data_IF_014932449229
#
_entry.id   IF_014932449229
#
_cell.length_a   1.000
_cell.length_b   1.000
_cell.length_c   1.000
_cell.angle_alpha   90.00
_cell.angle_beta   90.00
_cell.angle_gamma   90.00
#
_symmetry.space_group_name_H-M   'P 1'
#
loop_
_entity.id
_entity.type
_entity.pdbx_description
1 polymer ?
#
# COMPACT_ATOMS: atom_id res chain seq x y z
N UNK A 1 13.52 -26.87 34.08
CA UNK A 1 13.99 -28.09 34.59
C UNK A 1 12.78 -28.49 35.80
N UNK A 2 11.98 -29.78 35.56
CA UNK A 2 11.12 -30.43 36.37
C UNK A 2 10.40 -29.64 37.31
N UNK A 3 8.93 -30.33 37.11
CA UNK A 3 8.04 -31.92 36.99
C UNK A 3 6.13 -31.50 37.15
N UNK A 4 5.38 -32.52 36.49
CA UNK A 4 4.72 -32.97 36.56
C UNK A 4 3.71 -32.71 38.15
N UNK A 5 2.70 -32.77 38.21
CA UNK A 5 1.69 -33.41 38.97
C UNK A 5 0.08 -32.92 38.19
N UNK A 6 -0.50 -33.72 37.90
CA UNK A 6 -1.40 -34.80 38.16
C UNK A 6 -3.12 -34.34 38.71
N UNK A 7 -3.51 -35.17 37.61
CA UNK A 7 -5.04 -35.13 37.81
C UNK A 7 -5.97 -35.68 38.91
N UNK A 8 -7.30 -35.51 38.80
CA UNK A 8 -8.54 -36.35 39.48
C UNK A 8 -9.37 -35.44 40.68
N UNK A 9 -10.25 -35.04 40.50
CA UNK A 9 -11.48 -36.33 40.22
C UNK A 9 -13.12 -35.16 40.08
N UNK A 10 -14.45 -35.93 39.96
CA UNK A 10 -15.38 -35.73 41.00
C UNK A 10 -16.62 -35.23 39.41
N UNK A 11 -17.05 -35.66 39.12
CA UNK A 11 -18.53 -35.25 38.48
C UNK A 11 -19.58 -35.99 39.89
N UNK A 12 -20.35 -35.05 39.47
CA UNK A 12 -21.95 -34.80 40.63
C UNK A 12 -22.68 -34.87 39.33
N UNK A 13 -23.49 -35.65 38.91
CA UNK A 13 -24.53 -36.08 37.98
C UNK A 13 -26.10 -35.31 38.85
N UNK A 14 -26.88 -34.53 37.86
CA UNK A 14 -28.52 -34.07 38.25
C UNK A 14 -29.08 -34.65 37.34
N UNK A 15 -29.85 -35.65 37.04
CA UNK A 15 -31.01 -35.49 36.00
C UNK A 15 -31.98 -35.25 36.42
N UNK A 16 -33.00 -35.37 35.58
CA UNK A 16 -34.66 -35.38 35.23
C UNK A 16 -35.21 -33.71 34.98
N UNK A 17 -35.82 -33.45 34.13
CA UNK A 17 -37.31 -34.33 33.62
C UNK A 17 -37.15 -34.09 32.17
N UNK A 18 -38.19 -34.86 31.46
CA UNK A 18 -38.50 -34.73 29.76
C UNK A 18 -39.93 -34.58 30.07
N UNK A 19 -40.17 -33.59 29.45
CA UNK A 19 -41.46 -33.43 28.35
C UNK A 19 -41.96 -33.13 27.49
N UNK A 20 -42.78 -33.48 26.53
CA UNK A 20 -43.21 -33.77 25.28
C UNK A 20 -43.22 -32.78 24.13
N UNK A 21 -42.63 -32.98 23.08
CA UNK A 21 -43.37 -32.20 21.56
C UNK A 21 -44.34 -30.71 21.59
N UNK A 22 -43.71 -30.29 20.01
CA UNK A 22 -43.59 -31.27 19.00
C UNK A 22 -42.89 -30.58 17.69
N UNK A 23 -42.51 -31.79 16.43
CA UNK A 23 -42.82 -31.85 15.36
C UNK A 23 -42.33 -30.63 14.19
N UNK A 24 -40.64 -30.84 13.60
CA UNK A 24 -40.64 -29.35 12.34
C UNK A 24 -42.01 -29.48 11.46
N UNK A 25 -41.81 -28.29 10.99
CA UNK A 25 -42.60 -28.24 9.18
C UNK A 25 -41.29 -28.13 8.67
N UNK A 26 -40.98 -29.20 7.92
CA UNK A 26 -40.09 -28.99 6.64
C UNK A 26 -40.71 -27.79 5.43
N UNK A 27 -39.93 -26.78 5.06
CA UNK A 27 -40.13 -25.55 4.44
C UNK A 27 -38.85 -25.83 3.97
N UNK A 28 -38.84 -25.39 2.60
CA UNK A 28 -37.70 -25.26 1.72
C UNK A 28 -36.71 -24.00 1.67
N UNK A 29 -35.67 -23.77 2.31
CA UNK A 29 -34.56 -22.92 1.75
C UNK A 29 -33.53 -22.95 0.71
N UNK A 30 -34.26 -22.94 -0.18
CA UNK A 30 -33.05 -22.67 -1.95
C UNK A 30 -32.46 -21.30 -1.38
N UNK A 31 -31.10 -21.54 -1.70
CA UNK A 31 -29.85 -20.50 -2.32
C UNK A 31 -29.59 -19.26 -1.74
N UNK A 32 -29.06 -19.22 -0.43
CA UNK A 32 -28.12 -17.94 0.24
C UNK A 32 -26.41 -18.68 0.27
N UNK A 33 -26.02 -18.71 -0.74
CA UNK A 33 -24.86 -19.17 -0.84
C UNK A 33 -23.77 -18.15 0.26
N UNK A 34 -23.46 -18.04 1.60
CA UNK A 34 -22.80 -17.14 1.98
C UNK A 34 -21.32 -16.33 1.50
N UNK A 35 -21.46 -15.22 1.67
CA UNK A 35 -20.30 -14.21 1.06
C UNK A 35 -18.93 -15.17 1.35
N UNK A 36 -18.81 -16.05 2.07
CA UNK A 36 -17.40 -16.33 2.82
C UNK A 36 -17.24 -17.61 1.87
N UNK A 37 -18.83 -18.68 1.43
CA UNK A 37 -18.85 -19.44 0.67
C UNK A 37 -18.69 -18.91 -0.84
N UNK A 38 -18.85 -18.01 -1.38
CA UNK A 38 -18.74 -17.45 -3.16
C UNK A 38 -17.42 -16.99 -3.22
N UNK A 39 -16.68 -16.53 -1.63
CA UNK A 39 -15.01 -16.00 -2.02
C UNK A 39 -14.46 -17.37 -1.90
N UNK A 40 -14.73 -18.59 -1.48
CA UNK A 40 -13.47 -19.96 -1.23
C UNK A 40 -13.92 -20.78 -3.15
N UNK A 41 -14.87 -20.98 -3.45
CA UNK A 41 -15.39 -21.00 -5.03
C UNK A 41 -14.38 -20.10 -5.89
N UNK A 42 -13.95 -18.97 -6.05
CA UNK A 42 -13.80 -17.73 -6.80
C UNK A 42 -12.10 -18.14 -6.59
N UNK A 43 -11.80 -18.41 -5.17
CA UNK A 43 -10.37 -18.84 -5.24
C UNK A 43 -10.11 -19.96 -5.16
N UNK A 44 -10.45 -21.47 -5.07
CA UNK A 44 -10.29 -22.63 -5.95
C UNK A 44 -10.42 -22.72 -7.35
N UNK A 45 -11.28 -22.17 -8.19
CA UNK A 45 -10.36 -21.50 -9.26
C UNK A 45 -9.80 -20.93 -10.24
N UNK A 46 -9.21 -20.22 -9.32
CA UNK A 46 -8.18 -19.40 -9.60
C UNK A 46 -6.64 -20.05 -9.74
N UNK A 47 -6.59 -21.01 -8.56
CA UNK A 47 -5.64 -22.01 -8.48
C UNK A 47 -5.37 -23.06 -9.40
N UNK A 48 -6.54 -23.35 -10.08
CA UNK A 48 -6.87 -24.54 -10.86
C UNK A 48 -6.60 -23.70 -12.30
N UNK A 49 -6.60 -22.59 -13.02
CA UNK A 49 -5.96 -22.12 -13.91
C UNK A 49 -4.53 -22.24 -13.66
N UNK A 50 -3.73 -21.69 -12.87
CA UNK A 50 -2.57 -21.48 -12.78
C UNK A 50 -1.66 -22.46 -12.69
N UNK A 51 -1.98 -23.87 -12.63
CA UNK A 51 -1.26 -25.08 -12.59
C UNK A 51 -1.45 -25.90 -14.03
N UNK A 52 -2.41 -25.65 -14.80
CA UNK A 52 -2.75 -25.74 -16.42
C UNK A 52 -0.93 -25.01 -16.72
N UNK A 53 -0.75 -24.07 -16.78
CA UNK A 53 0.40 -23.27 -17.54
C UNK A 53 1.97 -23.68 -17.36
N UNK A 54 2.07 -24.31 -16.64
CA UNK A 54 3.33 -24.64 -16.12
C UNK A 54 4.39 -26.08 -16.35
N UNK A 55 3.37 -26.74 -17.74
CA UNK A 55 3.75 -27.62 -18.17
C UNK A 55 4.26 -27.94 -19.37
N UNK A 56 5.39 -27.54 -19.95
CA UNK A 56 5.48 -27.52 -21.68
C UNK A 56 7.29 -27.31 -21.52
N UNK A 57 7.97 -28.37 -20.99
CA UNK A 57 9.34 -28.36 -21.58
C UNK A 57 10.17 -27.95 -22.78
N UNK A 58 11.34 -27.80 -23.06
CA UNK A 58 12.46 -27.76 -24.00
C UNK A 58 13.61 -27.98 -23.20
N UNK A 59 14.77 -28.58 -23.63
CA UNK A 59 16.02 -28.66 -23.35
C UNK A 59 16.96 -27.84 -23.45
N UNK A 60 18.22 -27.45 -22.79
CA UNK A 60 19.47 -26.21 -22.90
C UNK A 60 20.15 -26.55 -23.94
N UNK A 61 20.37 -25.82 -25.08
CA UNK A 61 21.13 -25.33 -26.04
C UNK A 61 22.46 -24.88 -25.24
N UNK A 62 23.46 -25.70 -24.84
CA UNK A 62 24.81 -24.50 -24.54
C UNK A 62 25.18 -24.25 -25.61
N UNK A 63 25.66 -22.20 -25.44
CA UNK A 63 26.73 -21.80 -26.55
C UNK A 63 27.67 -20.90 -25.92
N UNK A 64 28.66 -21.25 -26.10
CA UNK A 64 29.87 -20.64 -25.18
C UNK A 64 29.92 -19.23 -25.65
N UNK A 65 30.41 -17.86 -25.18
CA UNK A 65 30.42 -16.61 -25.26
C UNK A 65 32.24 -16.42 -25.94
N UNK A 66 32.43 -15.68 -27.18
CA UNK A 66 33.53 -15.13 -27.43
C UNK A 66 34.35 -14.05 -26.31
N UNK A 67 35.58 -14.10 -26.34
CA UNK A 67 36.42 -12.99 -25.78
C UNK A 67 36.58 -12.30 -26.25
N UNK A 68 36.93 -11.13 -25.70
CA UNK A 68 38.23 -9.71 -26.38
C UNK A 68 37.05 -8.25 -26.39
N UNK A 69 37.22 -7.15 -26.00
CA UNK A 69 38.33 -6.68 -25.40
C UNK A 69 37.95 -5.39 -23.97
N UNK A 70 39.05 -5.19 -23.69
CA UNK A 70 39.35 -4.37 -22.48
C UNK A 70 39.21 -3.09 -22.68
N UNK A 71 37.98 -2.10 -22.67
CA UNK A 71 38.91 -0.64 -22.10
C UNK A 71 38.43 -0.19 -21.11
N UNK A 72 39.07 0.64 -20.79
CA UNK A 72 39.24 1.20 -19.33
C UNK A 72 37.75 1.89 -18.92
N UNK A 73 37.40 2.05 -17.54
CA UNK A 73 36.18 2.75 -16.72
C UNK A 73 36.46 3.84 -16.69
N UNK A 74 36.01 5.16 -16.40
CA UNK A 74 35.95 5.60 -15.32
C UNK A 74 34.85 5.21 -14.17
N UNK A 75 35.26 5.75 -13.04
CA UNK A 75 34.24 5.35 -11.49
C UNK A 75 32.97 6.41 -11.71
N UNK A 76 31.82 5.23 -10.75
CA UNK A 76 30.88 6.18 -10.62
C UNK A 76 30.59 6.28 -9.56
N UNK A 77 31.45 7.49 -9.24
CA UNK A 77 30.77 8.10 -7.83
C UNK A 77 30.14 9.26 -8.11
N UNK A 78 28.67 9.92 -7.44
CA UNK A 78 28.61 11.12 -7.84
C UNK A 78 27.28 11.05 -9.29
N UNK A 79 26.67 9.77 -9.50
CA UNK A 79 25.40 9.99 -10.77
C UNK A 79 24.16 9.29 -9.61
N UNK A 80 24.04 9.33 -9.15
CA UNK A 80 22.63 9.09 -7.96
C UNK A 80 21.52 10.20 -8.11
N UNK A 81 20.12 9.24 -8.47
CA UNK A 81 19.49 9.80 -8.70
C UNK A 81 18.83 11.32 -9.05
N UNK A 82 19.89 12.09 -9.46
CA UNK A 82 19.66 13.66 -10.27
C UNK A 82 18.82 13.35 -11.33
N UNK A 83 19.43 12.71 -12.17
CA UNK A 83 19.28 12.56 -14.09
C UNK A 83 18.09 12.14 -13.98
N UNK A 84 17.34 11.52 -12.97
CA UNK A 84 15.55 10.81 -13.36
C UNK A 84 14.95 11.80 -13.42
N UNK A 85 14.82 12.26 -12.03
CA UNK A 85 13.87 13.37 -11.62
C UNK A 85 13.94 14.64 -12.89
N UNK A 86 15.25 15.24 -13.16
CA UNK A 86 14.67 16.15 -14.36
C UNK A 86 14.01 16.04 -15.16
N UNK A 87 14.67 14.61 -16.09
CA UNK A 87 13.97 14.16 -17.04
C UNK A 87 12.22 13.95 -17.30
N UNK A 88 11.80 13.56 -15.53
CA UNK A 88 10.58 13.40 -15.96
C UNK A 88 9.57 14.52 -15.63
N UNK A 89 9.90 15.27 -14.45
CA UNK A 89 8.96 16.66 -14.44
C UNK A 89 9.03 17.42 -16.12
N UNK A 90 9.99 17.42 -16.72
CA UNK A 90 10.16 17.85 -18.23
C UNK A 90 8.86 17.58 -19.00
N UNK A 91 8.97 15.63 -18.79
CA UNK A 91 7.91 15.39 -19.66
C UNK A 91 6.69 15.87 -19.05
N UNK A 92 6.18 15.65 -17.97
CA UNK A 92 4.70 16.23 -17.45
C UNK A 92 4.06 17.32 -17.80
N UNK A 93 5.65 18.23 -18.54
CA UNK A 93 4.83 19.74 -18.76
C UNK A 93 4.42 19.64 -20.62
N UNK A 94 5.12 18.83 -20.83
CA UNK A 94 5.24 19.05 -22.44
C UNK A 94 3.70 18.12 -22.98
N UNK A 95 3.03 17.11 -22.27
CA UNK A 95 1.73 16.50 -22.24
C UNK A 95 0.48 17.14 -22.28
N UNK A 96 0.66 18.54 -22.09
CA UNK A 96 -0.51 19.13 -22.25
C UNK A 96 -0.58 19.59 -23.88
N UNK A 97 -1.97 19.08 -24.42
CA UNK A 97 -2.47 19.92 -26.02
C UNK A 97 -2.39 18.29 -27.01
N UNK A 98 -3.43 17.39 -26.77
CA UNK A 98 -3.47 16.75 -28.08
C UNK A 98 -4.55 17.58 -28.87
N UNK A 99 -4.21 18.41 -30.36
CA UNK A 99 -5.54 19.28 -30.56
C UNK A 99 -6.57 18.24 -31.86
N UNK A 100 -6.28 16.98 -31.16
CA UNK A 100 -7.26 16.73 -31.93
C UNK A 100 -8.40 16.15 -31.92
N UNK A 101 -8.60 16.31 -30.23
CA UNK A 101 -10.11 15.95 -29.73
C UNK A 101 -11.06 16.90 -29.37
N UNK A 102 -11.96 17.13 -30.06
CA UNK A 102 -13.22 18.18 -29.68
C UNK A 102 -14.00 17.09 -29.63
N UNK A 103 -14.22 17.18 -28.45
CA UNK A 103 -15.71 16.78 -27.59
C UNK A 103 -15.56 18.03 -26.53
N UNK A 104 -16.57 18.73 -26.68
CA UNK A 104 -16.48 20.05 -25.95
C UNK A 104 -17.89 19.19 -25.19
N UNK A 105 -17.33 18.65 -24.39
CA UNK A 105 -17.93 18.80 -22.61
C UNK A 105 -18.04 20.08 -21.75
N UNK A 106 -19.08 20.42 -22.14
CA UNK A 106 -19.84 21.25 -22.16
C UNK A 106 -19.73 20.99 -20.25
N UNK A 107 -18.63 21.41 -19.63
CA UNK A 107 -19.13 21.49 -17.74
C UNK A 107 -19.72 22.55 -17.31
N UNK A 108 -20.87 22.13 -16.77
CA UNK A 108 -22.25 23.46 -16.08
C UNK A 108 -21.16 23.79 -14.94
N UNK A 109 -20.62 25.11 -15.40
CA UNK A 109 -20.51 25.54 -14.05
C UNK A 109 -21.41 26.01 -12.82
N UNK A 110 -21.41 24.73 -12.00
CA UNK A 110 -22.06 24.32 -11.06
C UNK A 110 -21.05 25.38 -9.93
N UNK A 111 -22.03 26.27 -9.17
CA UNK A 111 -21.31 26.93 -8.23
C UNK A 111 -19.85 25.96 -6.82
N UNK A 112 -18.76 26.21 -6.92
CA UNK A 112 -17.45 25.74 -6.56
C UNK A 112 -18.10 25.43 -5.23
N UNK A 113 -18.40 24.57 -4.64
CA UNK A 113 -18.45 24.56 -2.91
C UNK A 113 -17.17 24.59 -2.46
N UNK A 114 -16.80 25.55 -1.97
CA UNK A 114 -15.89 25.59 -1.24
C UNK A 114 -15.40 24.79 -0.01
N UNK A 115 -14.41 23.69 -0.27
CA UNK A 115 -13.48 23.25 0.73
C UNK A 115 -14.26 22.05 1.43
N UNK A 116 -14.10 20.78 1.71
CA UNK A 116 -14.17 20.16 2.23
C UNK A 116 -13.65 20.35 3.81
N UNK A 117 -13.36 20.39 4.94
CA UNK A 117 -13.18 20.35 6.17
C UNK A 117 -11.71 19.42 6.25
N UNK A 118 -10.29 20.29 6.10
CA UNK A 118 -8.97 19.84 6.08
C UNK A 118 -8.99 19.10 7.58
N UNK A 119 -8.41 17.70 7.54
CA UNK A 119 -8.36 17.18 8.93
C UNK A 119 -6.73 17.72 9.53
N UNK A 120 -6.72 17.72 10.24
CA UNK A 120 -5.68 17.94 11.34
C UNK A 120 -4.68 16.63 11.28
N UNK A 121 -3.62 16.09 10.40
CA UNK A 121 -2.55 15.23 10.81
C UNK A 121 -1.47 15.37 11.91
N UNK A 122 -1.48 15.31 13.22
CA UNK A 122 -0.22 15.26 13.97
C UNK A 122 0.35 13.81 14.07
N UNK A 123 1.89 14.65 14.33
CA UNK A 123 2.60 13.53 14.73
C UNK A 123 2.77 13.59 16.72
N UNK A 124 1.35 13.07 17.24
CA UNK A 124 1.63 12.93 18.57
C UNK A 124 2.28 12.88 19.73
N UNK A 125 2.61 11.53 19.12
CA UNK A 125 3.83 11.06 20.08
C UNK A 125 5.38 11.83 20.15
N UNK A 126 6.04 12.43 21.36
CA UNK A 126 7.13 13.19 21.24
C UNK A 126 8.34 12.02 20.55
N UNK A 127 8.31 11.21 21.22
CA UNK A 127 9.05 9.51 20.87
C UNK A 127 9.29 9.60 19.27
N UNK A 128 7.83 9.50 18.40
CA UNK A 128 7.53 9.67 16.67
C UNK A 128 8.21 10.73 16.33
N UNK A 129 7.89 12.27 17.14
CA UNK A 129 8.53 13.33 16.40
C UNK A 129 9.31 13.37 15.55
N UNK A 130 10.42 12.71 16.71
CA UNK A 130 11.80 13.42 16.25
C UNK A 130 12.37 11.87 15.21
N UNK A 131 11.55 10.96 15.12
CA UNK A 131 11.89 10.00 14.20
C UNK A 131 11.35 9.79 12.85
N UNK A 132 10.85 10.55 12.73
CA UNK A 132 9.67 10.89 10.88
C UNK A 132 9.63 11.73 10.63
N UNK A 133 9.84 11.91 9.06
CA UNK A 133 9.37 12.75 8.03
C UNK A 133 8.28 11.87 7.49
N UNK A 134 6.77 12.93 7.07
CA UNK A 134 5.66 12.39 6.81
C UNK A 134 5.09 13.37 5.78
N UNK A 135 4.87 12.92 4.44
CA UNK A 135 4.41 13.73 3.57
C UNK A 135 2.95 13.16 3.46
N UNK A 136 2.54 14.47 3.78
CA UNK A 136 0.74 14.15 4.26
C UNK A 136 -0.07 15.11 3.09
N UNK A 137 -0.79 14.05 2.25
CA UNK A 137 -1.68 14.36 1.40
C UNK A 137 -3.04 14.19 1.92
N UNK A 138 -3.59 15.55 1.34
CA UNK A 138 -5.18 15.28 1.31
C UNK A 138 -5.64 15.76 -0.23
N UNK A 139 -7.03 14.91 -0.93
CA UNK A 139 -7.59 14.99 -1.84
C UNK A 139 -9.11 15.06 -1.56
N UNK A 140 -9.39 16.35 -2.20
CA UNK A 140 -11.08 16.02 -2.22
C UNK A 140 -11.42 15.63 -3.87
N UNK A 141 -12.92 15.26 -3.60
CA UNK A 141 -13.75 14.82 -5.14
C UNK A 141 -12.92 13.73 -5.81
N UNK A 142 -12.11 13.21 -5.73
CA UNK A 142 -11.40 12.16 -6.27
C UNK A 142 -12.57 10.86 -6.99
N UNK A 143 -12.59 10.55 -8.43
CA UNK A 143 -13.03 9.28 -8.91
C UNK A 143 -12.46 8.14 -9.20
N UNK A 144 -12.36 7.57 -8.44
CA UNK A 144 -12.13 6.14 -8.14
C UNK A 144 -12.91 4.84 -9.36
N UNK A 145 -11.86 4.92 -10.10
CA UNK A 145 -12.14 3.27 -11.13
C UNK A 145 -12.06 2.52 -11.05
N UNK A 146 -12.78 1.13 -11.23
CA UNK A 146 -11.81 -0.01 -11.22
C UNK A 146 -10.66 -0.21 -11.56
N UNK A 147 -10.28 0.12 -12.69
CA UNK A 147 -8.54 0.22 -12.90
C UNK A 147 -8.59 1.41 -13.87
N UNK A 148 -7.08 2.04 -13.91
CA UNK A 148 -6.25 2.95 -14.96
C UNK A 148 -5.41 2.64 -15.76
N UNK A 149 -5.42 1.96 -17.29
CA UNK A 149 -4.53 1.40 -17.74
C UNK A 149 -3.70 2.37 -18.06
N UNK A 150 -3.42 3.72 -18.08
CA UNK A 150 -2.49 4.84 -17.85
C UNK A 150 -1.25 4.34 -16.68
N UNK A 151 -2.28 4.03 -15.73
CA UNK A 151 -1.49 3.83 -14.31
C UNK A 151 -1.12 2.66 -14.19
N UNK A 152 -2.14 1.41 -14.46
CA UNK A 152 -0.85 0.10 -14.63
C UNK A 152 0.23 -0.37 -15.75
N UNK A 153 0.08 0.72 -17.11
CA UNK A 153 1.37 0.89 -17.57
C UNK A 153 1.88 1.29 -17.08
N UNK A 154 2.14 2.46 -16.75
CA UNK A 154 3.38 3.09 -16.05
C UNK A 154 4.08 2.27 -15.00
N UNK A 155 3.08 1.50 -14.05
CA UNK A 155 3.77 0.94 -12.84
C UNK A 155 4.12 -0.59 -13.32
N UNK A 156 3.92 -1.19 -14.25
CA UNK A 156 4.48 -2.05 -15.00
C UNK A 156 5.52 -1.82 -15.64
N UNK A 157 5.83 -0.84 -16.22
CA UNK A 157 7.01 -0.27 -17.11
C UNK A 157 8.18 -0.06 -16.15
N UNK A 158 7.51 0.77 -15.00
CA UNK A 158 8.77 1.07 -13.53
C UNK A 158 8.98 -0.09 -12.99
N UNK A 159 8.20 -1.36 -12.58
CA UNK A 159 8.29 -2.46 -12.29
C UNK A 159 9.61 -3.25 -13.47
N UNK A 160 9.33 -3.09 -14.45
CA UNK A 160 10.58 -3.85 -15.56
C UNK A 160 11.78 -2.93 -15.49
N UNK A 161 12.07 -1.52 -15.25
CA UNK A 161 12.91 -1.23 -15.45
C UNK A 161 13.72 -1.00 -13.39
N UNK A 162 12.94 -1.34 -12.64
CA UNK A 162 13.10 -1.69 -11.19
C UNK A 162 14.20 -2.96 -11.36
N UNK A 163 13.42 -3.66 -11.83
CA UNK A 163 13.49 -4.53 -12.08
C UNK A 163 15.73 -5.45 -13.02
N UNK A 164 15.16 -4.76 -13.82
CA UNK A 164 16.60 -4.37 -14.99
C UNK A 164 17.87 -4.02 -13.77
N UNK A 165 17.49 -2.99 -13.32
CA UNK A 165 18.37 -2.14 -12.58
C UNK A 165 19.30 -2.60 -11.41
N UNK A 166 18.36 -3.31 -10.83
CA UNK A 166 18.58 -3.76 -9.61
C UNK A 166 18.53 -5.47 -9.37
N UNK A 167 18.89 -6.11 -11.04
CA UNK A 167 18.85 -7.72 -11.31
C UNK A 167 20.23 -8.25 -10.15
N UNK A 168 19.90 -9.71 -9.50
CA UNK A 168 21.02 -9.98 -8.72
C UNK A 168 21.01 -9.63 -7.23
N UNK A 169 20.44 -7.80 -7.46
CA UNK A 169 20.87 -7.41 -5.60
C UNK A 169 19.81 -7.73 -4.68
N UNK A 170 19.93 -8.44 -3.62
CA UNK A 170 19.61 -8.44 -2.20
C UNK A 170 18.92 -7.01 -1.79
N UNK A 171 17.71 -6.60 -1.69
CA UNK A 171 17.28 -5.58 -1.32
C UNK A 171 17.47 -4.53 0.11
N UNK A 172 18.90 -5.49 0.55
CA UNK A 172 19.67 -4.85 1.95
C UNK A 172 21.05 -4.35 1.37
N UNK A 173 20.98 -4.62 0.28
CA UNK A 173 22.46 -3.65 -0.48
C UNK A 173 21.78 -2.55 -1.33
N UNK A 174 20.51 -2.42 -1.51
CA UNK A 174 19.76 -1.24 -2.18
C UNK A 174 19.28 0.29 -1.60
N UNK A 175 20.77 1.19 -1.69
CA UNK A 175 20.77 2.29 -0.60
C UNK A 175 19.52 3.02 -0.84
N UNK A 176 18.65 2.73 -2.25
CA UNK A 176 17.30 3.75 -2.30
C UNK A 176 16.04 2.76 -1.44
N UNK A 177 16.30 1.83 -0.94
CA UNK A 177 15.65 1.48 0.41
C UNK A 177 15.90 1.33 1.56
N UNK A 178 16.99 1.77 1.65
CA UNK A 178 17.78 2.23 2.92
C UNK A 178 16.49 3.20 3.87
N UNK A 179 15.90 3.98 3.57
CA UNK A 179 15.01 5.07 4.18
C UNK A 179 14.23 3.97 4.72
N UNK A 180 13.32 3.44 3.86
CA UNK A 180 12.08 2.84 4.59
C UNK A 180 12.16 1.69 5.95
N UNK A 181 13.87 1.18 5.76
CA UNK A 181 14.19 0.53 6.60
C UNK A 181 14.79 0.47 8.25
N UNK A 182 15.34 1.91 7.66
CA UNK A 182 15.83 3.23 8.72
C UNK A 182 14.54 3.43 9.67
N UNK A 183 13.51 3.87 8.87
CA UNK A 183 12.52 4.19 9.49
C UNK A 183 11.65 3.08 10.34
N UNK A 184 11.73 1.47 9.89
CA UNK A 184 11.32 0.42 10.89
C UNK A 184 12.00 0.37 12.14
N UNK A 185 13.72 0.30 11.71
CA UNK A 185 14.75 0.78 13.06
C UNK A 185 14.58 1.34 13.74
N UNK A 186 14.08 3.29 13.82
CA UNK A 186 13.83 4.01 14.79
C UNK A 186 12.48 3.48 15.31
N UNK A 187 11.54 3.18 15.00
CA UNK A 187 10.33 2.77 15.16
C UNK A 187 10.48 1.44 15.79
N UNK A 188 11.21 0.70 16.18
CA UNK A 188 11.23 -0.10 16.53
C UNK A 188 10.82 -1.61 16.03
N UNK A 189 10.85 -1.80 14.59
CA UNK A 189 10.86 -2.47 13.98
C UNK A 189 11.75 -3.51 13.65
N UNK A 190 11.79 -4.51 13.17
CA UNK A 190 13.06 -5.22 12.60
C UNK A 190 12.17 -5.76 10.67
N UNK A 191 12.88 -4.47 10.08
CA UNK A 191 12.55 -4.31 8.72
C UNK A 191 12.86 -6.08 7.93
N UNK A 192 13.36 -6.66 8.47
CA UNK A 192 13.64 -8.24 7.47
C UNK A 192 12.59 -9.38 8.42
N UNK A 193 12.05 -8.62 9.50
CA UNK A 193 10.78 -9.51 10.05
C UNK A 193 9.58 -9.52 9.02
N UNK A 194 9.42 -7.75 9.38
CA UNK A 194 8.32 -6.72 9.39
C UNK A 194 8.85 -6.08 8.18
N UNK A 195 8.61 -6.51 7.17
CA UNK A 195 8.53 -5.30 5.27
C UNK A 195 7.71 -4.07 5.15
N UNK A 196 8.85 -2.92 4.95
CA UNK A 196 8.42 -1.82 4.87
C UNK A 196 7.16 -2.53 3.17
N UNK A 197 5.99 -1.76 2.77
CA UNK A 197 4.97 -1.85 1.81
C UNK A 197 5.86 -1.68 0.55
N UNK A 198 6.61 -0.20 0.50
CA UNK A 198 7.18 -0.20 -0.72
C UNK A 198 8.41 -0.88 -1.38
N UNK A 199 9.11 -1.93 -0.12
CA UNK A 199 10.18 -2.97 -0.40
C UNK A 199 9.32 -4.35 -0.60
N UNK A 200 7.86 -4.51 -0.61
CA UNK A 200 7.20 -5.79 -0.57
C UNK A 200 6.88 -5.43 -2.24
N UNK A 201 6.47 -4.07 -2.71
CA UNK A 201 6.45 -4.06 -3.93
C UNK A 201 7.75 -4.14 -4.92
N UNK A 202 8.62 -3.80 -4.18
CA UNK A 202 10.54 -3.59 -5.02
C UNK A 202 10.84 -5.40 -5.43
N UNK A 203 10.23 -6.34 -4.22
CA UNK A 203 10.86 -7.69 -4.46
C UNK A 203 9.69 -7.82 -5.33
N UNK A 204 8.58 -7.99 -5.46
CA UNK A 204 7.27 -8.27 -6.72
C UNK A 204 8.32 -8.19 -7.53
N UNK A 205 8.37 -6.86 -8.18
CA UNK A 205 8.86 -6.29 -9.12
C UNK A 205 10.09 -7.05 -9.93
N UNK A 206 11.30 -7.39 -8.78
CA UNK A 206 12.49 -8.01 -8.94
C UNK A 206 12.11 -9.49 -9.01
N UNK A 207 11.10 -10.47 -8.95
CA UNK A 207 10.71 -11.52 -8.83
C UNK A 207 9.78 -11.36 -10.73
N UNK A 208 9.86 -10.15 -11.41
CA UNK A 208 9.00 -10.42 -12.59
C UNK A 208 7.63 -10.54 -12.04
N UNK A 209 7.34 -10.55 -11.09
CA UNK A 209 5.53 -10.61 -11.06
C UNK A 209 4.68 -9.67 -11.75
N UNK A 210 3.75 -9.76 -12.44
CA UNK A 210 2.64 -8.64 -12.44
C UNK A 210 2.39 -8.19 -11.62
N UNK A 211 2.31 -6.72 -11.79
CA UNK A 211 2.12 -5.50 -10.21
C UNK A 211 0.55 -6.04 -9.88
N UNK A 212 0.02 -5.83 -8.43
CA UNK A 212 -1.16 -6.13 -8.35
C UNK A 212 -2.14 -4.65 -9.03
N UNK A 213 -3.40 -5.02 -9.32
CA UNK A 213 -4.34 -4.17 -9.71
C UNK A 213 -5.24 -4.31 -8.96
N UNK A 214 -5.91 -3.16 -8.25
CA UNK A 214 -6.74 -3.50 -7.54
C UNK A 214 -7.96 -1.81 -7.65
N UNK A 215 -7.66 -1.05 -8.16
CA UNK A 215 -8.47 0.30 -8.78
C UNK A 215 -7.03 1.49 -8.92
N UNK A 216 -7.73 2.36 -9.84
CA UNK A 216 -6.77 3.31 -10.48
C UNK A 216 -6.40 4.37 -9.28
N UNK A 217 -6.95 4.34 -7.81
CA UNK A 217 -6.00 5.18 -7.16
C UNK A 217 -5.02 4.19 -6.31
N UNK A 218 -5.31 3.01 -5.63
CA UNK A 218 -4.67 2.17 -5.19
C UNK A 218 -3.45 1.84 -6.09
N UNK A 219 -3.61 1.50 -7.29
CA UNK A 219 -2.34 1.87 -8.07
C UNK A 219 -2.15 2.93 -8.11
N UNK A 220 -2.21 3.80 -8.49
CA UNK A 220 -1.74 4.75 -8.53
C UNK A 220 -0.73 5.08 -7.17
N UNK A 221 -1.29 5.02 -6.10
CA UNK A 221 -0.73 4.91 -4.73
C UNK A 221 0.80 3.64 -4.67
N UNK A 222 0.55 2.59 -5.44
CA UNK A 222 1.82 1.72 -5.78
C UNK A 222 2.66 1.82 -6.65
N UNK A 223 2.22 2.79 -7.62
CA UNK A 223 3.30 3.62 -8.61
C UNK A 223 3.91 4.38 -8.00
N UNK A 224 3.60 4.86 -7.16
CA UNK A 224 4.04 6.46 -6.33
C UNK A 224 5.36 5.61 -4.92
N UNK A 225 4.86 4.33 -4.61
CA UNK A 225 5.60 4.09 -3.39
C UNK A 225 6.59 2.99 -3.96
N UNK A 226 6.68 2.56 -5.50
CA UNK A 226 7.42 1.91 -6.27
C UNK A 226 8.84 2.96 -6.55
N UNK A 227 8.19 4.25 -6.83
CA UNK A 227 9.19 4.89 -7.91
C UNK A 227 9.88 5.92 -6.39
N UNK A 228 9.71 6.62 -5.40
CA UNK A 228 9.75 6.54 -3.92
C UNK A 228 10.66 5.72 -3.50
N UNK A 229 10.53 4.71 -3.52
CA UNK A 229 10.45 2.88 -2.21
C UNK A 229 10.48 3.57 -1.08
N UNK A 230 9.67 4.47 -1.00
CA UNK A 230 8.95 4.71 1.01
C UNK A 230 7.65 4.16 0.14
N UNK A 231 7.25 3.74 1.81
CA UNK A 231 5.64 3.36 1.98
C UNK A 231 5.03 4.02 2.11
N UNK A 232 4.21 3.88 1.20
CA UNK A 232 2.64 4.98 1.30
C UNK A 232 1.48 4.23 1.47
N UNK A 233 0.41 5.32 3.27
CA UNK A 233 -0.41 4.76 3.55
C UNK A 233 -1.76 5.29 2.35
N UNK A 234 -2.70 4.86 2.10
CA UNK A 234 -4.05 5.15 1.06
C UNK A 234 -5.39 4.97 2.18
N UNK A 235 -6.00 6.30 2.33
CA UNK A 235 -7.17 6.37 3.05
C UNK A 235 -8.26 6.78 2.78
N UNK A 236 -9.15 5.69 2.94
CA UNK A 236 -10.42 7.22 3.04
C UNK A 236 -10.93 7.91 4.12
N UNK A 237 -11.05 9.29 3.78
CA UNK A 237 -10.98 10.18 4.34
C UNK A 237 -12.18 10.12 5.27
N UNK A 238 -13.52 9.98 4.17
CA UNK A 238 -14.75 9.95 5.07
C UNK A 238 -15.33 9.11 6.19
N UNK A 239 -14.51 7.95 6.00
CA UNK A 239 -14.32 6.99 7.41
C UNK A 239 -13.59 7.31 8.30
N UNK A 240 -13.23 8.01 8.41
CA UNK A 240 -12.18 8.27 9.49
C UNK A 240 -13.23 9.44 10.43
N UNK A 241 -12.37 9.41 11.73
CA UNK A 241 -12.89 9.87 12.70
C UNK A 241 -12.28 10.74 13.76
N UNK A 242 -12.31 12.38 13.64
CA UNK A 242 -11.28 13.33 14.61
C UNK A 242 -10.72 13.41 14.10
N UNK A 243 -9.48 13.85 14.65
CA UNK A 243 -7.93 14.10 14.80
C UNK A 243 -7.45 12.62 14.19
N UNK A 244 -6.21 13.34 13.42
CA UNK A 244 -5.51 11.69 12.54
C UNK A 244 -4.46 12.28 13.87
N UNK A 245 -3.79 10.94 14.26
CA UNK A 245 -2.84 11.15 14.76
C UNK A 245 -1.44 9.82 14.31
N UNK A 246 0.00 10.27 14.22
CA UNK A 246 1.33 9.31 13.74
C UNK A 246 1.61 9.57 15.53
N UNK A 247 1.68 7.62 15.77
CA UNK A 247 1.95 7.56 17.21
C UNK A 247 2.29 5.74 17.39
N UNK A 248 3.11 5.54 18.59
CA UNK A 248 3.09 4.09 18.43
C UNK A 248 1.61 3.25 18.76
N UNK A 249 1.74 2.28 18.70
CA UNK A 249 0.43 1.32 18.67
C UNK A 249 0.48 1.06 20.45
N UNK A 250 -0.61 0.85 21.41
CA UNK A 250 -0.90 1.60 22.63
C UNK A 250 -1.22 -0.40 22.94
N UNK A 251 -0.73 -0.90 24.34
CA UNK A 251 -0.84 -2.32 24.36
C UNK A 251 -2.50 -2.71 23.92
N UNK A 252 -2.37 -3.69 23.77
CA UNK A 252 -3.15 -4.42 23.48
C UNK A 252 -4.46 -4.03 21.80
N UNK A 253 -3.52 -2.77 21.29
CA UNK A 253 -4.32 -2.36 20.18
C UNK A 253 -4.17 -3.21 18.94
N UNK A 254 -5.08 -3.42 17.91
CA UNK A 254 -4.89 -4.11 16.78
C UNK A 254 -6.43 -3.58 16.07
N UNK A 255 -5.77 -4.07 14.58
CA UNK A 255 -6.90 -3.95 13.83
C UNK A 255 -7.05 -5.04 12.02
N UNK A 256 -8.20 -5.00 12.06
CA UNK A 256 -8.13 -6.24 10.31
C UNK A 256 -7.47 -5.61 9.67
N UNK A 257 -6.29 -5.97 9.15
CA UNK A 257 -5.65 -6.10 7.89
C UNK A 257 -6.25 -6.42 5.97
N UNK A 258 -6.21 -4.92 5.52
CA UNK A 258 -6.81 -5.66 3.89
C UNK A 258 -5.88 -7.15 3.75
N UNK A 259 -6.53 -8.09 3.62
CA UNK A 259 -5.81 -9.72 3.34
C UNK A 259 -5.14 -10.38 4.05
N UNK A 260 -4.71 -9.38 5.24
CA UNK A 260 -3.68 -10.21 6.12
C UNK A 260 -4.03 -10.73 7.74
N UNK A 261 -5.63 -10.55 7.36
CA UNK A 261 -6.03 -10.72 9.03
C UNK A 261 -5.80 -10.04 9.62
N UNK A 262 -5.33 -9.93 11.20
CA UNK A 262 -5.44 -8.93 12.41
C UNK A 262 -4.27 -9.15 12.27
N UNK A 263 -3.93 -7.53 12.29
CA UNK A 263 -2.43 -6.83 12.62
C UNK A 263 -2.27 -6.03 14.44
N UNK A 264 -1.80 -6.59 14.94
CA UNK A 264 -1.32 -6.26 16.04
C UNK A 264 -0.46 -4.99 16.17
N UNK A 265 -0.97 -3.80 16.78
CA UNK A 265 -0.47 -2.51 16.54
C UNK A 265 0.67 -2.04 17.75
N UNK A 266 0.76 -2.74 18.75
CA UNK A 266 1.23 -3.27 20.02
C UNK A 266 2.67 -2.18 19.58
N UNK A 267 3.20 -0.97 20.04
CA UNK A 267 5.04 -1.14 20.01
C UNK A 267 4.96 -0.27 18.52
N UNK A 268 4.02 -0.34 17.48
CA UNK A 268 4.57 0.12 15.85
C UNK A 268 4.53 0.51 15.60
N UNK A 269 4.79 1.57 14.39
CA UNK A 269 4.41 2.85 13.94
C UNK A 269 3.00 2.72 13.15
N UNK A 270 2.06 3.53 13.88
CA UNK A 270 0.89 3.39 12.98
C UNK A 270 0.43 4.84 12.78
N UNK A 271 -0.71 4.80 12.38
CA UNK A 271 -1.49 6.09 12.06
C UNK A 271 -3.58 6.01 12.83
N UNK A 272 -3.77 6.76 13.43
CA UNK A 272 -4.47 6.52 14.32
C UNK A 272 -5.81 7.47 14.19
N UNK A 273 -7.02 7.55 14.56
CA UNK A 273 -7.92 8.26 14.57
C UNK A 273 -9.15 8.07 16.10
N UNK A 274 -9.90 8.45 16.01
CA UNK A 274 -10.31 8.48 17.32
C UNK A 274 -11.24 6.90 18.11
N UNK A 275 -10.92 6.07 16.72
CA UNK A 275 -11.77 5.10 16.85
C UNK A 275 -10.58 3.39 16.75
N UNK A 276 -8.96 4.58 16.91
CA UNK A 276 -7.80 3.98 17.15
C UNK A 276 -7.05 3.55 15.90
N UNK A 277 -5.81 3.00 15.66
CA UNK A 277 -5.34 2.68 14.80
C UNK A 277 -6.06 1.89 12.98
N UNK A 278 -5.78 2.63 11.93
CA UNK A 278 -6.41 2.20 11.17
C UNK A 278 -5.46 2.37 9.74
N UNK A 279 -3.81 2.47 9.83
CA UNK A 279 -2.86 2.44 8.86
C UNK A 279 -1.52 1.61 9.43
N UNK A 280 -0.30 1.81 9.07
CA UNK A 280 1.03 1.96 9.18
C UNK A 280 1.75 1.48 7.98
N UNK A 281 3.20 1.80 8.09
CA UNK A 281 4.03 1.86 6.78
C UNK A 281 3.97 0.28 6.19
N UNK A 282 3.47 -0.89 7.11
CA UNK A 282 3.33 -1.99 6.70
C UNK A 282 2.48 -2.32 5.84
N UNK A 283 0.98 -1.86 6.25
CA UNK A 283 -0.07 -2.71 5.39
C UNK A 283 -1.43 -1.59 6.41
N UNK A 284 -2.33 -1.79 5.94
CA UNK A 284 -3.31 -0.50 6.25
C UNK A 284 -4.79 -1.67 6.67
N UNK A 285 -5.96 -0.81 7.45
CA UNK A 285 -7.07 -1.04 8.03
C UNK A 285 -8.01 -1.60 6.87
N UNK A 286 -9.20 -2.70 6.91
CA UNK A 286 -10.41 -3.06 6.16
C UNK A 286 -11.18 -1.57 6.41
N UNK A 287 -11.08 -0.94 7.25
CA UNK A 287 -12.18 -0.05 7.60
C UNK A 287 -11.70 1.36 7.36
N UNK A 288 -10.65 1.41 6.72
CA UNK A 288 -10.38 2.77 5.90
C UNK A 288 -9.95 2.44 4.15
N UNK A 289 -10.29 1.37 3.91
CA UNK A 289 -10.07 1.03 2.91
C UNK A 289 -10.75 1.55 1.71
N UNK A 290 -10.00 1.83 0.40
CA UNK A 290 -10.41 2.90 -0.51
C UNK A 290 -11.41 1.55 -1.42
N UNK A 291 -12.55 2.74 -1.88
CA UNK A 291 -13.75 1.83 -2.68
C UNK A 291 -14.18 2.81 -4.22
N UNK A 292 -14.60 2.02 -4.71
CA UNK A 292 -15.06 3.06 -6.14
C UNK A 292 -15.72 4.33 -5.20
N UNK A 293 -16.39 3.83 -4.36
CA UNK A 293 -17.23 4.94 -3.66
C UNK A 293 -16.69 6.34 -2.94
N UNK A 294 -15.16 6.11 -2.88
CA UNK A 294 -14.61 6.87 -2.08
C UNK A 294 -14.36 7.90 -2.64
N UNK A 295 -14.57 9.22 -2.33
CA UNK A 295 -14.07 10.57 -3.13
C UNK A 295 -13.45 11.70 -2.15
N UNK A 296 -12.76 11.24 -0.73
CA UNK A 296 -12.12 12.10 -0.48
C UNK A 296 -10.87 11.14 0.17
N UNK A 297 -9.88 11.02 0.70
CA UNK A 297 -8.25 10.35 0.80
C UNK A 297 -7.53 11.34 1.61
N UNK A 298 -7.17 10.54 2.39
CA UNK A 298 -5.68 11.07 2.97
C UNK A 298 -4.51 9.46 2.54
N UNK A 299 -3.30 10.59 2.02
CA UNK A 299 -2.08 9.69 2.26
C UNK A 299 -1.21 10.22 2.71
N UNK A 300 -0.34 9.02 3.65
CA UNK A 300 1.14 9.31 4.12
C UNK A 300 1.80 8.49 3.16
N UNK A 301 3.03 9.45 3.06
CA UNK A 301 4.10 9.11 2.75
C UNK A 301 5.32 8.68 3.92
N UNK A 302 5.59 7.94 4.34
CA UNK A 302 6.29 7.64 5.86
C UNK A 302 7.96 7.47 5.45
N UNK A 303 8.55 8.05 6.01
CA UNK A 303 10.27 8.20 6.00
C UNK A 303 10.47 8.32 7.23
N UNK A 304 12.42 8.08 7.80
CA UNK A 304 12.92 8.41 8.68
C UNK A 304 13.07 10.01 8.74
N UNK A 305 13.09 10.37 9.83
CA UNK A 305 13.82 11.75 10.16
C UNK A 305 14.74 12.44 9.42
N UNK A 306 15.76 11.34 9.13
CA UNK A 306 16.76 11.81 8.30
C UNK A 306 16.28 11.73 6.63
N UNK A 307 15.37 11.78 6.28
CA UNK A 307 14.90 11.83 4.82
C UNK A 307 14.82 13.37 4.87
N UNK A 308 15.63 14.09 3.60
CA UNK A 308 15.84 15.37 3.59
C UNK A 308 13.99 15.81 2.99
N UNK A 309 13.97 16.80 4.17
CA UNK A 309 12.59 17.77 3.81
C UNK A 309 11.73 17.94 2.47
N UNK A 310 12.93 18.61 1.96
CA UNK A 310 12.81 19.35 0.29
C UNK A 310 12.35 17.63 -0.50
N UNK A 311 12.90 16.78 -0.30
CA UNK A 311 12.79 15.76 -1.53
C UNK A 311 11.19 14.88 -1.01
N UNK A 312 11.20 15.08 0.20
CA UNK A 312 9.54 14.91 0.59
C UNK A 312 8.58 15.55 0.37
N UNK A 313 8.80 17.04 0.28
CA UNK A 313 7.69 18.43 -0.58
C UNK A 313 7.77 17.82 -1.52
N UNK A 314 8.78 17.59 -2.63
CA UNK A 314 8.82 17.07 -3.91
C UNK A 314 8.15 16.04 -4.30
N UNK A 315 8.08 15.01 -3.50
CA UNK A 315 7.47 13.81 -3.26
C UNK A 315 5.57 14.14 -3.24
N UNK A 316 5.24 15.10 -2.12
CA UNK A 316 4.20 15.06 -2.08
C UNK A 316 3.47 16.06 -3.17
N UNK A 317 3.99 16.96 -4.14
CA UNK A 317 3.91 17.82 -5.49
C UNK A 317 3.91 16.37 -6.29
N UNK A 318 4.30 15.77 -6.88
CA UNK A 318 4.17 14.70 -7.77
C UNK A 318 3.32 13.75 -7.40
N UNK A 319 2.65 13.23 -6.33
CA UNK A 319 1.31 12.65 -5.73
C UNK A 319 0.02 13.75 -5.94
N UNK A 320 0.66 14.92 -5.07
CA UNK A 320 -0.71 16.01 -6.04
C UNK A 320 -1.07 16.06 -7.10
N UNK A 321 -0.07 15.73 -7.72
CA UNK A 321 -0.06 16.07 -9.34
C UNK A 321 -0.46 15.06 -9.99
N UNK A 322 -0.08 14.05 -9.77
CA UNK A 322 -0.73 12.94 -10.28
C UNK A 322 -2.66 12.52 -9.71
N UNK A 323 -2.83 12.95 -8.69
CA UNK A 323 -4.20 12.88 -8.13
C UNK A 323 -5.12 13.71 -8.99
N UNK A 324 -4.37 14.61 -9.25
CA UNK A 324 -5.23 15.84 -10.09
C UNK A 324 -5.92 15.31 -11.61
N UNK A 325 -4.77 14.70 -12.20
CA UNK A 325 -4.49 14.37 -13.62
C UNK A 325 -4.65 12.63 -14.10
N UNK A 326 -4.77 11.87 -12.76
CA UNK A 326 -5.07 10.52 -13.18
C UNK A 326 -6.78 10.88 -12.66
N UNK A 327 -7.05 11.23 -11.51
CA UNK A 327 -8.49 10.24 -10.62
C UNK A 327 -9.44 11.72 -10.82
N UNK A 328 -8.98 12.41 -11.02
CA UNK A 328 -9.66 14.06 -11.27
C UNK A 328 -9.93 14.87 -9.95
N UNK A 329 -9.09 14.83 -8.79
CA UNK A 329 -9.09 15.44 -7.87
C UNK A 329 -9.26 16.86 -8.16
N UNK A 330 -10.52 17.62 -7.44
CA UNK A 330 -11.04 18.50 -7.45
C UNK A 330 -9.81 19.67 -6.72
N UNK A 331 -9.66 19.39 -5.35
CA UNK A 331 -8.67 20.19 -4.44
C UNK A 331 -7.32 19.56 -3.79
N UNK A 332 -6.48 19.56 -3.77
CA UNK A 332 -5.49 18.35 -3.08
C UNK A 332 -4.63 19.62 -2.75
N UNK A 333 -4.06 19.05 -1.07
CA UNK A 333 -3.29 19.77 0.10
C UNK A 333 -2.13 19.04 0.62
N UNK A 334 -1.09 19.18 0.57
CA UNK A 334 0.31 19.01 1.01
C UNK A 334 0.73 19.45 2.09
N UNK A 335 1.40 18.39 2.97
CA UNK A 335 2.14 18.87 4.59
C UNK A 335 2.94 18.15 4.38
N UNK A 336 4.26 18.36 5.27
CA UNK A 336 5.41 18.18 5.62
C UNK A 336 5.69 17.96 7.09
N UNK A 337 5.74 16.98 7.57
CA UNK A 337 5.97 17.13 8.97
C UNK A 337 6.73 16.73 9.71
N UNK A 338 7.77 16.51 10.40
CA UNK A 338 8.54 16.15 10.87
C UNK A 338 10.21 16.34 9.63
N UNK A 339 11.80 15.24 9.86
CA UNK A 339 12.24 15.86 9.19
C UNK A 339 13.50 16.81 9.41
N UNK A 340 14.95 16.30 9.15
CA UNK A 340 15.85 17.63 9.57
C UNK A 340 16.12 18.70 8.56
#
# INVERSE_FOLDING_TARGET
>A
MLLQHAREAHVVGVRVRHDHGPQRPQGQAQGAETLLQQRERLWGAQAAVDQHRAGGGADPVHVHPPEGERHGKPHPHEVGCEYFYEQRVLRLRARAACPACSVATRVRQGKRRRSGKSLRVVVADPVVAHRVCLGVIEADGVLVLPSEESVVRDLEELAARVRERYAGRPPAEVEALQPARELYRRTGEDPTKTRPSSEALFRRALRGQPMSQVNSLVDLCNLCSLEFLLPIGLYDRDRLRGAVEVRLGRPGEAYLSLGKGLFRAEGRLVVCDADGPFGSPTNDSARTAITERTRNVLLVVFAPASYPRRRMVEHTEVVATRLRTVVGAEDTRTEVLGGA
#
